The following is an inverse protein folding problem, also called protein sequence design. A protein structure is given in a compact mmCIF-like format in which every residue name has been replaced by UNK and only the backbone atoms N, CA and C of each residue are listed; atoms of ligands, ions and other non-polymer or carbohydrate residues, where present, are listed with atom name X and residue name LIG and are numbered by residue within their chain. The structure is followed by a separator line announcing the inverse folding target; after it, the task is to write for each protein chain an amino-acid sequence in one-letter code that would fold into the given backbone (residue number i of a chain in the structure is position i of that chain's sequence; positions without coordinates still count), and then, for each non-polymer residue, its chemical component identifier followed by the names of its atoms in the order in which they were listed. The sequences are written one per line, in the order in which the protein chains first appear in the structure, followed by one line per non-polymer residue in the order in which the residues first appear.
data_IF_174234589044
#
_entry.id   IF_174234589044
#
_cell.length_a   1.000
_cell.length_b   1.000
_cell.length_c   1.000
_cell.angle_alpha   90.00
_cell.angle_beta   90.00
_cell.angle_gamma   90.00
#
_symmetry.space_group_name_H-M   'P 1'
#
loop_
_entity.id
_entity.type
_entity.pdbx_description
1 polymer ?
#
# COMPACT_ATOMS: atom_id res chain seq x y z
N UNK A 1 -13.28 5.54 19.55
CA UNK A 1 -12.87 4.85 18.55
C UNK A 1 -12.20 5.34 17.44
N UNK A 2 -12.44 6.72 16.56
CA UNK A 2 -11.30 6.96 15.97
C UNK A 2 -9.91 6.96 15.84
N UNK A 3 -9.87 8.03 17.10
CA UNK A 3 -7.69 7.63 17.32
C UNK A 3 -7.30 6.70 17.47
N UNK A 4 -8.05 5.52 18.29
CA UNK A 4 -7.88 4.52 18.62
C UNK A 4 -7.41 3.66 16.85
N UNK A 5 -8.44 3.03 16.06
CA UNK A 5 -8.63 3.02 14.95
C UNK A 5 -6.86 3.76 13.88
N UNK A 6 -7.09 4.92 14.00
CA UNK A 6 -6.07 5.46 13.24
C UNK A 6 -4.88 5.05 13.92
N UNK A 7 -4.53 5.00 15.60
CA UNK A 7 -2.93 4.63 15.88
C UNK A 7 -3.03 2.57 15.53
N UNK A 8 -4.13 2.37 15.83
CA UNK A 8 -3.61 0.72 15.77
C UNK A 8 -3.17 0.70 13.95
N UNK A 9 -3.49 1.44 13.24
CA UNK A 9 -3.51 1.46 11.57
C UNK A 9 -2.10 1.82 11.48
N UNK A 10 -1.69 3.26 12.14
CA UNK A 10 -0.18 3.45 11.88
C UNK A 10 0.58 2.38 12.66
N UNK A 11 0.47 1.79 14.04
CA UNK A 11 1.22 0.67 14.68
C UNK A 11 1.41 -0.19 13.73
N UNK A 12 0.72 -1.06 12.90
CA UNK A 12 0.22 -2.16 11.89
C UNK A 12 0.95 -1.79 11.03
N UNK A 13 1.09 -0.45 10.35
CA UNK A 13 1.89 -0.05 8.99
C UNK A 13 3.64 -0.51 9.70
N UNK A 14 3.70 0.40 10.95
CA UNK A 14 4.83 0.37 11.42
C UNK A 14 5.60 -0.72 11.33
N UNK A 15 4.92 -1.57 12.29
CA UNK A 15 5.41 -3.13 12.59
C UNK A 15 5.65 -3.77 11.16
N UNK A 16 5.12 -3.68 10.18
CA UNK A 16 4.59 -4.57 9.03
C UNK A 16 6.35 -3.86 8.35
N UNK A 17 6.33 -2.64 8.06
CA UNK A 17 7.51 -1.87 7.57
C UNK A 17 8.57 -2.13 8.45
N UNK A 18 8.91 -2.67 9.27
CA UNK A 18 10.33 -3.41 10.19
C UNK A 18 10.39 -4.67 10.06
N UNK A 19 9.39 -5.00 9.89
CA UNK A 19 9.22 -6.81 9.34
C UNK A 19 9.78 -6.85 7.97
N UNK A 20 9.07 -6.78 6.96
CA UNK A 20 9.56 -6.42 5.40
C UNK A 20 10.91 -5.68 5.16
N UNK A 21 11.43 -4.50 5.83
CA UNK A 21 12.92 -4.11 5.61
C UNK A 21 13.58 -4.80 6.15
N UNK A 22 13.30 -6.40 6.94
CA UNK A 22 14.14 -6.78 7.59
C UNK A 22 14.70 -8.28 6.26
N UNK A 23 13.60 -8.12 6.06
CA UNK A 23 13.34 -9.01 5.10
C UNK A 23 14.05 -9.15 3.34
N UNK A 24 13.51 -7.85 3.44
CA UNK A 24 14.22 -7.52 2.56
C UNK A 24 15.59 -6.94 1.94
N UNK A 25 16.30 -6.63 3.54
CA UNK A 25 17.76 -6.27 3.21
C UNK A 25 18.33 -7.77 3.02
N UNK A 26 17.95 -8.77 2.87
CA UNK A 26 18.69 -9.96 2.63
C UNK A 26 18.43 -10.03 0.56
N UNK A 27 17.91 -9.21 -0.12
CA UNK A 27 18.22 -9.12 -1.22
C UNK A 27 18.92 -8.28 -1.74
N UNK A 28 20.14 -8.64 -2.28
CA UNK A 28 20.92 -7.62 -2.69
C UNK A 28 20.68 -6.73 -4.09
N UNK A 29 20.94 -5.45 -3.25
CA UNK A 29 20.92 -4.52 -4.13
C UNK A 29 22.05 -4.60 -5.66
N UNK A 30 21.40 -4.80 -6.79
CA UNK A 30 22.27 -4.31 -7.88
C UNK A 30 22.45 -3.40 -8.44
N UNK A 31 23.80 -3.82 -8.99
CA UNK A 31 24.57 -2.22 -9.51
C UNK A 31 23.97 -1.47 -10.35
N UNK A 32 23.02 -2.39 -10.99
CA UNK A 32 21.90 -1.27 -11.69
C UNK A 32 21.12 -0.26 -11.02
N UNK A 33 21.05 -0.88 -9.38
CA UNK A 33 19.71 0.52 -8.86
C UNK A 33 20.71 1.53 -8.56
N UNK A 34 21.82 1.35 -8.20
CA UNK A 34 22.84 2.26 -8.08
C UNK A 34 23.09 3.28 -9.27
N UNK A 35 22.74 2.88 -10.53
CA UNK A 35 23.49 3.64 -12.12
C UNK A 35 21.96 4.06 -11.97
N UNK A 36 20.76 3.76 -11.96
CA UNK A 36 19.38 4.64 -11.76
C UNK A 36 20.01 5.46 -11.31
N UNK A 37 20.12 4.92 -10.08
CA UNK A 37 19.93 6.88 -8.81
C UNK A 37 21.21 7.72 -9.41
N UNK A 38 22.00 7.61 -9.63
CA UNK A 38 23.03 8.45 -10.65
C UNK A 38 22.66 9.30 -11.78
N UNK A 39 21.95 8.09 -12.66
CA UNK A 39 21.70 8.75 -13.80
C UNK A 39 20.36 9.60 -13.61
N UNK A 40 18.98 9.43 -12.05
CA UNK A 40 18.71 10.07 -11.75
C UNK A 40 19.01 11.11 -11.41
N UNK A 41 19.71 11.63 -10.47
CA UNK A 41 20.34 12.60 -10.03
C UNK A 41 21.02 13.37 -10.97
N UNK A 42 21.77 13.17 -12.25
CA UNK A 42 22.53 13.62 -13.35
C UNK A 42 20.98 14.22 -14.53
N UNK A 43 20.25 13.93 -14.60
CA UNK A 43 19.06 14.29 -15.17
C UNK A 43 18.79 15.71 -14.49
N UNK A 44 17.91 15.44 -13.40
CA UNK A 44 17.80 16.46 -11.78
C UNK A 44 18.87 17.79 -12.39
N UNK A 45 20.26 17.45 -12.77
CA UNK A 45 21.02 18.54 -12.50
C UNK A 45 21.07 19.05 -14.18
N UNK A 46 21.07 18.54 -14.76
CA UNK A 46 20.56 18.82 -16.45
C UNK A 46 19.50 19.65 -16.44
N UNK A 47 18.06 19.67 -15.69
CA UNK A 47 16.94 20.27 -15.92
C UNK A 47 17.28 22.12 -14.85
N UNK A 48 17.63 21.61 -13.75
CA UNK A 48 17.65 22.71 -12.77
C UNK A 48 18.89 23.83 -13.31
N UNK A 49 19.96 23.29 -14.28
CA UNK A 49 20.73 24.43 -15.40
C UNK A 49 20.26 24.69 -16.42
N UNK A 50 19.32 23.90 -16.66
CA UNK A 50 18.24 24.39 -18.33
C UNK A 50 19.35 23.83 -18.96
N UNK A 51 19.79 23.11 -19.27
CA UNK A 51 20.77 22.25 -19.89
C UNK A 51 20.11 21.21 -20.83
N UNK A 52 18.81 20.82 -20.32
CA UNK A 52 17.57 19.98 -21.32
C UNK A 52 16.36 20.99 -21.20
N UNK A 53 15.32 20.38 -21.26
CA UNK A 53 14.02 21.11 -21.68
C UNK A 53 12.95 19.90 -20.84
N UNK A 54 11.67 20.13 -20.34
CA UNK A 54 10.61 19.83 -19.73
C UNK A 54 10.65 18.40 -20.00
N UNK A 55 10.26 18.49 -21.34
CA UNK A 55 9.69 17.30 -22.22
C UNK A 55 10.74 16.09 -22.10
N UNK A 56 11.76 16.42 -22.32
CA UNK A 56 12.75 15.56 -22.34
C UNK A 56 13.11 14.85 -20.96
N UNK A 57 13.31 15.70 -20.30
CA UNK A 57 13.33 15.50 -18.53
C UNK A 57 12.11 14.58 -17.98
N UNK A 58 10.71 15.03 -18.41
CA UNK A 58 9.94 13.57 -18.10
C UNK A 58 10.12 12.61 -19.05
N UNK A 59 10.59 12.81 -20.12
CA UNK A 59 10.18 11.13 -20.51
C UNK A 59 11.45 10.67 -20.05
N UNK A 60 12.52 11.02 -19.56
CA UNK A 60 14.21 10.25 -19.15
C UNK A 60 13.68 10.00 -17.45
N UNK A 61 12.76 10.77 -17.10
CA UNK A 61 12.24 10.42 -15.60
C UNK A 61 11.40 9.26 -15.66
N UNK A 62 10.82 9.16 -16.36
CA UNK A 62 9.67 7.69 -16.93
C UNK A 62 10.66 6.81 -16.88
N UNK A 63 11.62 6.95 -17.75
CA UNK A 63 12.32 5.60 -18.43
C UNK A 63 12.99 5.44 -17.02
N UNK A 64 13.45 6.12 -16.31
CA UNK A 64 14.65 5.50 -14.96
C UNK A 64 13.32 4.90 -14.06
N UNK A 65 12.51 5.28 -13.97
CA UNK A 65 11.40 5.06 -12.71
C UNK A 65 11.17 3.33 -12.87
N UNK A 66 10.80 3.32 -14.49
CA UNK A 66 10.48 1.78 -14.67
C UNK A 66 11.24 1.19 -14.91
N UNK A 67 12.30 1.09 -14.99
CA UNK A 67 13.50 0.60 -15.03
C UNK A 67 13.64 0.28 -13.32
N UNK A 68 14.24 1.33 -12.50
CA UNK A 68 13.89 1.18 -10.99
C UNK A 68 12.72 -0.13 -10.57
N UNK A 69 11.61 0.06 -10.97
CA UNK A 69 9.96 -0.61 -10.64
C UNK A 69 10.61 -2.07 -11.07
N UNK A 70 11.44 -2.47 -12.45
CA UNK A 70 11.75 -3.65 -13.18
C UNK A 70 12.93 -3.88 -11.86
N UNK A 71 13.66 -3.66 -11.74
CA UNK A 71 14.77 -3.99 -10.59
C UNK A 71 13.87 -4.25 -9.51
N UNK A 72 13.20 -3.55 -8.61
CA UNK A 72 12.46 -3.76 -7.49
C UNK A 72 11.49 -4.78 -7.48
N UNK A 73 11.04 -5.61 -8.39
CA UNK A 73 10.06 -6.39 -8.91
C UNK A 73 10.60 -7.12 -7.98
N UNK A 74 11.39 -8.03 -7.90
CA UNK A 74 11.20 -8.97 -6.12
C UNK A 74 10.81 -8.81 -4.59
N UNK A 75 11.14 -7.57 -4.82
CA UNK A 75 10.84 -6.98 -3.42
C UNK A 75 9.62 -6.19 -2.94
N UNK A 76 9.10 -5.65 -4.35
CA UNK A 76 7.54 -5.25 -4.18
C UNK A 76 6.58 -6.83 -4.45
N UNK A 77 7.01 -8.00 -5.17
CA UNK A 77 6.25 -9.21 -4.86
C UNK A 77 6.08 -9.44 -3.14
N UNK A 78 7.80 -9.67 -2.45
CA UNK A 78 8.04 -9.74 -1.21
C UNK A 78 7.15 -9.18 -0.54
N UNK A 79 6.79 -7.76 -0.75
CA UNK A 79 6.04 -6.68 0.05
C UNK A 79 4.38 -7.18 0.13
N UNK A 80 4.37 -6.99 -1.42
CA UNK A 80 2.56 -7.45 -1.56
C UNK A 80 2.37 -9.40 -1.05
N UNK A 81 2.92 -10.04 -0.60
CA UNK A 81 2.69 -11.24 0.28
C UNK A 81 3.24 -11.06 1.69
N UNK A 82 4.10 -10.30 2.11
CA UNK A 82 4.17 -9.83 3.37
C UNK A 82 3.09 -8.93 3.90
N UNK A 83 2.23 -8.17 2.94
CA UNK A 83 1.34 -7.50 3.76
C UNK A 83 0.27 -8.37 3.66
N UNK A 84 0.00 -9.67 2.46
CA UNK A 84 -1.60 -10.38 2.95
C UNK A 84 -1.03 -11.41 3.81
N UNK A 85 -0.12 -11.80 4.00
CA UNK A 85 0.31 -12.60 5.59
C UNK A 85 -0.38 -11.30 6.48
N UNK A 86 0.59 -10.47 7.13
CA UNK A 86 0.03 -9.50 8.12
C UNK A 86 -1.15 -9.18 7.98
N UNK A 87 -2.37 -8.90 6.49
CA UNK A 87 -3.46 -7.78 7.22
C UNK A 87 -4.53 -8.89 7.14
N UNK A 88 -4.03 -9.99 6.28
CA UNK A 88 -5.04 -11.23 5.80
C UNK A 88 -5.24 -12.07 6.54
N UNK A 89 -4.03 -13.00 6.27
CA UNK A 89 -3.83 -14.58 7.26
C UNK A 89 -3.49 -14.60 8.99
N UNK A 90 -3.05 -13.52 8.99
CA UNK A 90 -2.52 -13.42 10.31
C UNK A 90 -3.87 -13.23 11.32
N UNK A 91 -5.01 -12.02 10.83
CA UNK A 91 -5.99 -12.04 11.61
C UNK A 91 -6.90 -13.29 11.62
N UNK A 92 -6.67 -14.05 10.44
CA UNK A 92 -8.38 -15.14 10.16
C UNK A 92 -7.30 -16.24 11.45
N UNK A 93 -6.52 -15.96 12.17
CA UNK A 93 -6.04 -17.09 13.15
C UNK A 93 -6.22 -15.92 14.51
N UNK A 94 -5.84 -15.05 14.28
CA UNK A 94 -5.95 -14.04 15.70
C UNK A 94 -7.26 -13.19 15.71
N UNK A 95 -8.41 -13.74 15.65
CA UNK A 95 -9.95 -13.50 15.95
C UNK A 95 -10.15 -11.65 15.34
N UNK A 96 -9.80 -11.46 13.95
CA UNK A 96 -9.70 -10.81 13.13
C UNK A 96 -8.92 -9.20 13.36
N UNK A 97 -7.66 -9.35 14.70
CA UNK A 97 -6.94 -8.65 14.62
C UNK A 97 -5.71 -9.04 14.33
N UNK A 98 -5.04 -7.68 13.70
CA UNK A 98 -3.63 -6.98 13.79
C UNK A 98 -3.32 -7.32 15.20
N UNK A 99 -1.69 -6.81 14.66
CA UNK A 99 -0.85 -6.46 16.29
C UNK A 99 -1.13 -5.32 16.58
N UNK A 100 -1.19 -4.41 15.74
CA UNK A 100 -1.72 -3.10 16.15
C UNK A 100 -3.27 -2.74 17.08
N UNK A 101 -4.12 -3.56 15.92
CA UNK A 101 -5.40 -3.51 16.73
C UNK A 101 -5.42 -4.56 17.79
N UNK A 102 -4.49 -5.14 17.85
CA UNK A 102 -5.00 -6.38 19.36
C UNK A 102 -3.90 -5.67 20.76
N UNK A 103 -3.13 -4.77 20.05
CA UNK A 103 -2.55 -3.74 21.13
C UNK A 103 -3.39 -2.65 21.98
N UNK A 104 -4.67 -2.47 20.74
CA UNK A 104 -5.30 -1.26 21.47
C UNK A 104 -7.16 -1.78 21.17
N UNK A 105 -6.83 -2.76 21.53
CA UNK A 105 -7.79 -3.56 21.91
C UNK A 105 -9.11 -3.80 20.72
N UNK A 106 -8.49 -3.49 19.40
CA UNK A 106 -9.54 -3.57 18.64
C UNK A 106 -9.84 -4.82 17.88
N UNK A 107 -11.24 -5.36 17.22
CA UNK A 107 -10.91 -6.28 16.42
C UNK A 107 -11.83 -5.92 15.14
N UNK A 108 -11.39 -6.67 13.78
CA UNK A 108 -12.83 -6.47 12.56
C UNK A 108 -13.31 -7.96 13.58
N UNK A 109 -15.05 -7.39 12.70
CA UNK A 109 -16.00 -8.31 12.74
C UNK A 109 -16.96 -7.81 11.70
N UNK A 110 -17.76 -9.06 11.46
CA UNK A 110 -18.50 -8.54 10.26
C UNK A 110 -19.48 -7.92 10.82
N UNK A 111 -20.34 -7.49 9.96
CA UNK A 111 -21.45 -6.47 10.32
C UNK A 111 -22.64 -6.96 11.60
N UNK A 112 -22.84 -8.55 11.70
CA UNK A 112 -23.89 -9.15 12.47
C UNK A 112 -22.57 -9.13 13.79
N UNK A 113 -21.61 -8.85 14.33
CA UNK A 113 -21.15 -9.45 15.29
C UNK A 113 -20.23 -10.58 14.97
N UNK A 114 -20.04 -11.28 14.32
CA UNK A 114 -19.50 -12.60 13.73
C UNK A 114 -18.27 -12.41 13.55
N UNK A 115 -17.33 -13.74 13.26
CA UNK A 115 -15.92 -13.33 12.92
C UNK A 115 -15.85 -13.55 11.56
N UNK A 116 -15.23 -12.42 11.59
CA UNK A 116 -14.89 -12.37 10.35
C UNK A 116 -14.70 -13.35 9.09
N UNK A 117 -14.64 -13.04 7.86
CA UNK A 117 -14.03 -14.34 6.93
C UNK A 117 -12.99 -13.50 6.12
N UNK A 118 -12.38 -14.80 5.16
CA UNK A 118 -11.03 -14.29 4.84
C UNK A 118 -11.63 -13.94 3.33
N UNK A 119 -12.59 -13.87 2.80
CA UNK A 119 -13.24 -13.49 1.61
C UNK A 119 -13.00 -11.51 2.12
N UNK A 120 -13.80 -11.34 3.37
CA UNK A 120 -14.20 -9.86 3.65
C UNK A 120 -12.92 -9.33 4.40
N UNK A 121 -11.63 -10.18 4.90
CA UNK A 121 -10.76 -9.39 4.88
C UNK A 121 -9.59 -9.22 3.63
N UNK A 122 -9.54 -9.73 2.63
CA UNK A 122 -9.67 -9.53 1.29
C UNK A 122 -9.79 -8.73 0.65
N UNK A 123 -11.13 -8.10 0.66
CA UNK A 123 -12.29 -7.42 -0.22
C UNK A 123 -11.59 -6.11 0.65
N UNK A 124 -11.33 -6.04 2.33
CA UNK A 124 -11.09 -4.93 3.23
C UNK A 124 -10.13 -4.21 2.50
N UNK A 125 -8.82 -5.27 2.47
CA UNK A 125 -7.66 -4.73 2.32
C UNK A 125 -6.88 -4.63 1.13
N UNK A 126 -7.25 -5.25 -0.01
CA UNK A 126 -6.84 -4.76 -1.24
C UNK A 126 -7.43 -3.26 -1.38
N UNK A 127 -8.59 -2.81 -0.82
CA UNK A 127 -8.96 -1.37 -1.07
C UNK A 127 -8.02 -0.51 0.20
N UNK A 128 -7.95 -0.85 1.35
CA UNK A 128 -7.21 -0.11 2.72
C UNK A 128 -5.79 0.20 2.52
N UNK A 129 -4.80 -0.86 2.07
CA UNK A 129 -3.60 -0.91 2.38
C UNK A 129 -2.32 -0.87 0.84
N UNK A 130 -3.42 -0.58 -0.21
CA UNK A 130 -2.95 -0.42 -1.53
C UNK A 130 -2.63 -1.84 -1.98
N UNK A 131 -2.71 -2.89 -1.46
CA UNK A 131 -1.97 -3.95 -2.30
C UNK A 131 -2.96 -4.57 -3.85
N UNK A 132 -4.70 -3.87 -3.58
CA UNK A 132 -5.37 -3.94 -5.33
C UNK A 132 -4.45 -3.45 -6.32
N UNK A 133 -3.54 -1.98 -5.96
CA UNK A 133 -3.13 -0.88 -6.01
C UNK A 133 -1.96 -1.63 -6.79
N UNK A 134 -0.59 -2.41 -5.98
CA UNK A 134 0.09 -3.09 -6.03
C UNK A 134 -0.03 -4.03 -7.41
N UNK A 135 -0.70 -4.78 -6.82
CA UNK A 135 -1.06 -6.20 -7.64
C UNK A 135 -1.08 -5.67 -9.28
N UNK A 136 -1.81 -4.84 -9.48
CA UNK A 136 -2.28 -4.20 -11.08
C UNK A 136 -0.72 -3.38 -11.40
N UNK A 137 -0.67 -2.71 -10.53
CA UNK A 137 0.96 -2.08 -10.63
C UNK A 137 1.57 -3.29 -10.98
N UNK A 138 2.37 -3.89 -10.56
CA UNK A 138 3.12 -5.29 -11.06
C UNK A 138 2.83 -6.09 -12.49
N UNK A 139 1.25 -6.40 -12.42
CA UNK A 139 0.89 -6.82 -13.68
C UNK A 139 0.90 -5.78 -14.90
N UNK A 140 0.82 -4.61 -15.25
CA UNK A 140 1.44 -3.31 -15.96
C UNK A 140 2.58 -2.91 -15.90
N UNK A 141 3.50 -3.74 -14.84
CA UNK A 141 5.00 -3.05 -15.45
C UNK A 141 5.66 -4.21 -16.36
N UNK A 142 4.61 -5.81 -16.43
CA UNK A 142 5.24 -6.59 -17.49
C UNK A 142 3.85 -6.55 -19.08
N UNK A 143 3.60 -5.55 -19.20
CA UNK A 143 2.37 -5.81 -19.85
C UNK A 143 3.08 -4.40 -20.83
N UNK A 144 2.79 -3.30 -19.97
CA UNK A 144 3.12 -1.39 -20.47
C UNK A 144 4.54 -1.67 -21.10
N UNK A 145 4.75 -0.21 -21.40
CA UNK A 145 6.33 0.03 -22.09
C UNK A 145 6.29 1.83 -20.41
N UNK A 146 7.26 2.25 -20.42
CA UNK A 146 8.07 3.15 -19.73
C UNK A 146 6.41 3.92 -19.30
N UNK A 147 6.18 4.96 -20.81
CA UNK A 147 5.44 5.63 -20.44
C UNK A 147 3.71 5.65 -20.25
N UNK A 148 3.42 4.82 -20.42
CA UNK A 148 2.28 3.74 -20.34
C UNK A 148 1.75 3.20 -18.67
N UNK A 149 2.66 2.57 -18.52
CA UNK A 149 2.65 2.51 -17.50
C UNK A 149 2.92 3.14 -16.10
N UNK A 150 4.02 4.53 -16.24
CA UNK A 150 4.25 5.84 -15.58
C UNK A 150 2.72 5.93 -15.06
N UNK A 151 2.04 6.74 -16.25
CA UNK A 151 0.48 7.31 -16.38
C UNK A 151 -0.48 6.00 -15.62
N UNK A 152 -0.63 5.22 -16.03
CA UNK A 152 -1.40 4.43 -15.77
C UNK A 152 -1.26 3.95 -13.99
N UNK A 153 0.07 3.99 -13.58
CA UNK A 153 -0.18 3.79 -11.71
C UNK A 153 -0.17 5.23 -11.43
N UNK A 154 0.43 6.49 -11.77
CA UNK A 154 -0.44 7.61 -11.60
C UNK A 154 -1.81 7.74 -11.56
N UNK A 155 -2.33 7.53 -12.20
CA UNK A 155 -3.95 7.76 -11.96
C UNK A 155 -4.27 6.52 -10.98
N UNK A 156 -3.97 5.46 -10.70
CA UNK A 156 -4.47 4.34 -9.97
C UNK A 156 -3.91 4.43 -8.43
N UNK A 157 -2.99 5.62 -8.21
CA UNK A 157 -2.44 5.82 -7.06
C UNK A 157 -3.09 7.06 -6.55
N UNK A 158 -3.63 8.38 -7.54
CA UNK A 158 -4.52 8.96 -7.42
C UNK A 158 -5.67 8.53 -6.84
N UNK A 159 -6.07 7.26 -7.76
CA UNK A 159 -7.67 7.04 -7.32
C UNK A 159 -7.50 6.81 -5.46
N UNK A 160 -6.12 5.76 -5.44
CA UNK A 160 -6.45 5.37 -4.36
C UNK A 160 -6.05 6.12 -3.06
N UNK A 161 -5.61 7.48 -3.24
CA UNK A 161 -5.77 8.31 -2.10
C UNK A 161 -6.44 9.11 -1.91
N UNK A 162 -7.46 9.19 -3.34
CA UNK A 162 -9.07 9.49 -2.95
C UNK A 162 -10.09 9.05 -1.84
N UNK A 163 -10.08 7.54 -2.83
CA UNK A 163 -10.94 6.34 -1.37
C UNK A 163 -10.06 6.55 0.08
N UNK A 164 -9.24 6.37 0.79
CA UNK A 164 -8.43 6.65 1.48
C UNK A 164 -9.02 7.78 2.46
N UNK A 165 -8.90 8.76 1.55
CA UNK A 165 -9.45 10.60 1.87
C UNK A 165 -11.16 10.32 2.37
N UNK A 166 -11.84 10.12 1.40
CA UNK A 166 -13.47 9.53 1.54
C UNK A 166 -13.46 8.52 2.63
N UNK A 167 -12.80 7.90 2.73
CA UNK A 167 -12.76 6.35 3.96
C UNK A 167 -12.87 7.05 5.37
N UNK A 168 -11.58 7.71 5.24
CA UNK A 168 -11.30 9.27 6.68
C UNK A 168 -12.68 9.42 7.14
N UNK A 169 -13.30 10.92 6.00
CA UNK A 169 -14.11 11.12 6.60
C UNK A 169 -16.08 10.22 6.74
N UNK A 170 -15.60 9.31 6.04
CA UNK A 170 -17.24 8.16 6.35
C UNK A 170 -16.49 7.93 8.16
N UNK A 171 -15.89 7.55 8.61
CA UNK A 171 -15.60 7.35 9.36
C UNK A 171 -15.94 8.19 10.67
N UNK A 172 -15.25 9.58 10.41
CA UNK A 172 -15.60 11.00 11.00
C UNK A 172 -17.14 11.32 11.26
N UNK A 173 -17.65 11.51 10.17
CA UNK A 173 -19.25 12.03 9.99
C UNK A 173 -20.10 10.89 9.66
N UNK A 174 -20.00 9.31 9.42
CA UNK A 174 -20.97 8.70 9.98
C UNK A 174 -21.76 7.89 11.16
N UNK A 175 -22.71 8.01 11.55
CA UNK A 175 -23.04 7.64 12.86
C UNK A 175 -22.64 6.19 13.19
N UNK A 176 -22.43 5.63 12.32
CA UNK A 176 -22.18 3.86 12.55
C UNK A 176 -20.86 4.07 12.35
N UNK A 177 -19.68 4.73 12.29
CA UNK A 177 -18.47 4.90 12.13
C UNK A 177 -18.16 3.75 11.33
N UNK A 178 -18.13 3.56 10.48
CA UNK A 178 -18.12 2.50 9.18
C UNK A 178 -16.97 3.27 8.12
N UNK A 179 -15.71 2.88 8.08
CA UNK A 179 -15.26 3.55 6.93
C UNK A 179 -15.91 2.66 5.18
N UNK A 180 -15.50 3.40 4.39
CA UNK A 180 -15.69 2.95 2.55
C UNK A 180 -15.17 1.66 2.88
N UNK A 181 -14.08 0.99 3.74
CA UNK A 181 -13.63 -0.09 3.33
C UNK A 181 -14.38 -1.17 3.88
N UNK A 182 -14.80 -0.51 5.41
CA UNK A 182 -15.54 -1.33 5.95
C UNK A 182 -17.26 -1.62 5.24
N UNK A 183 -17.58 -0.95 4.47
CA UNK A 183 -18.95 -0.95 4.13
C UNK A 183 -18.89 -2.43 2.48
N UNK A 184 -17.87 -1.49 1.75
CA UNK A 184 -17.32 -2.74 0.84
C UNK A 184 -17.14 -4.04 0.77
N UNK A 185 -16.44 -4.67 2.27
CA UNK A 185 -15.87 -5.91 3.19
C UNK A 185 -17.08 -6.01 3.60
N UNK A 186 -18.27 -5.67 3.83
CA UNK A 186 -19.34 -5.90 4.91
C UNK A 186 -18.93 -6.34 6.51
N UNK A 187 -17.92 -5.97 7.26
CA UNK A 187 -17.37 -5.70 8.31
C UNK A 187 -17.28 -4.52 8.88
N UNK A 188 -16.85 -4.24 10.06
CA UNK A 188 -17.24 -3.34 10.92
C UNK A 188 -15.99 -3.64 12.02
N UNK A 189 -14.89 -2.48 12.82
CA UNK A 189 -14.35 -2.73 13.24
C UNK A 189 -15.01 -2.27 14.92
N UNK A 190 -14.83 -3.11 15.98
CA UNK A 190 -15.33 -3.19 17.80
C UNK A 190 -14.21 -3.19 18.44
N UNK A 191 -14.55 -2.20 20.02
CA UNK A 191 -13.41 -2.60 21.05
C UNK A 191 -13.87 -3.91 21.74
N UNK A 192 -12.29 -4.69 22.53
CA UNK A 192 -12.57 -6.07 22.77
C UNK A 192 -13.10 -5.45 24.16
N UNK A 193 -13.97 -5.69 24.85
CA UNK A 193 -13.92 -5.34 26.33
C UNK A 193 -13.39 -6.37 27.12
N UNK A 194 -12.64 -6.02 28.03
CA UNK A 194 -11.95 -7.15 28.98
C UNK A 194 -12.64 -8.84 29.75
#
# INVERSE_FOLDING_TARGET
MFKKRLLAYILDILILNMILSIVTMIIPIGDNLVNLNNEFLKINNEYLNSSIDFSTYINRYFDIMYNVDKELFLTNLINIIGSIIYFVVYPLYNNGQSIGKKLLKLRIVNKNNDDVSANSLIARYMFMNNIGVSIISLCLLLILNNKYYFISTSILDFLQFLLVIISIFMVLYRRDKRSLTDLIAGTKVIEVEK
#
